data_IF_700256721615
#
_entry.id   IF_700256721615
#
_cell.length_a   1.000
_cell.length_b   1.000
_cell.length_c   1.000
_cell.angle_alpha   90.00
_cell.angle_beta   90.00
_cell.angle_gamma   90.00
#
_symmetry.space_group_name_H-M   'P 1'
#
loop_
_entity.id
_entity.type
_entity.pdbx_description
1 polymer ?
#
# COMPACT_ATOMS: atom_id res chain seq x y z
N UNK A 1 -30.83 -15.90 18.01
CA UNK A 1 -29.48 -16.02 17.53
C UNK A 1 -28.56 -14.69 17.06
N UNK A 2 -27.40 -14.42 17.45
CA UNK A 2 -26.57 -13.31 17.21
C UNK A 2 -25.97 -13.41 15.82
N UNK A 3 -25.08 -12.42 15.75
CA UNK A 3 -24.73 -11.98 14.41
C UNK A 3 -23.36 -12.74 14.55
N UNK A 4 -22.92 -12.92 15.85
CA UNK A 4 -21.69 -13.70 16.38
C UNK A 4 -22.23 -15.56 16.39
N UNK A 5 -23.29 -15.65 16.74
CA UNK A 5 -22.98 -17.15 16.71
C UNK A 5 -23.45 -17.82 15.23
N UNK A 6 -24.12 -16.82 14.37
CA UNK A 6 -24.32 -17.05 13.06
C UNK A 6 -23.59 -17.14 12.32
N UNK A 7 -22.17 -16.32 12.48
CA UNK A 7 -21.08 -16.15 11.60
C UNK A 7 -20.37 -17.40 11.89
N UNK A 8 -20.12 -17.37 13.17
CA UNK A 8 -19.38 -18.97 14.34
C UNK A 8 -19.84 -20.27 13.33
N UNK A 9 -21.21 -20.37 13.04
CA UNK A 9 -22.04 -21.06 12.19
C UNK A 9 -21.45 -21.82 11.06
N UNK A 10 -21.40 -20.25 9.93
CA UNK A 10 -21.26 -20.39 8.71
C UNK A 10 -19.55 -20.68 8.62
N UNK A 11 -18.44 -20.61 9.98
CA UNK A 11 -17.27 -20.50 9.75
C UNK A 11 -17.04 -22.07 9.74
N UNK A 12 -17.69 -22.94 10.76
CA UNK A 12 -17.54 -24.21 11.32
C UNK A 12 -17.96 -24.83 9.72
N UNK A 13 -19.04 -24.70 9.38
CA UNK A 13 -19.51 -25.51 7.95
C UNK A 13 -18.38 -25.22 6.50
N UNK A 14 -17.01 -24.28 7.19
CA UNK A 14 -15.98 -23.98 5.41
C UNK A 14 -15.23 -25.37 5.75
N UNK A 15 -14.68 -25.17 4.06
CA UNK A 15 -13.71 -26.62 4.14
C UNK A 15 -12.30 -25.28 4.36
N UNK A 16 -11.33 -26.88 5.01
CA UNK A 16 -9.92 -25.90 5.58
C UNK A 16 -9.50 -24.82 4.33
N UNK A 17 -9.50 -24.82 3.18
CA UNK A 17 -8.87 -23.62 2.36
C UNK A 17 -9.76 -22.32 2.11
N UNK A 18 -10.85 -22.56 2.78
CA UNK A 18 -11.80 -21.31 2.85
C UNK A 18 -11.19 -20.88 4.20
N UNK A 19 -11.25 -21.75 5.15
CA UNK A 19 -11.00 -21.47 6.73
C UNK A 19 -9.70 -20.35 6.51
N UNK A 20 -8.83 -20.58 5.87
CA UNK A 20 -7.29 -19.68 5.78
C UNK A 20 -7.68 -18.64 4.91
N UNK A 21 -8.75 -18.47 4.31
CA UNK A 21 -8.75 -17.14 3.54
C UNK A 21 -9.63 -16.50 4.63
N UNK A 22 -10.45 -17.04 5.18
CA UNK A 22 -11.38 -16.20 6.11
C UNK A 22 -10.82 -15.50 7.27
N UNK A 23 -9.48 -16.80 7.99
CA UNK A 23 -8.89 -16.46 8.61
C UNK A 23 -7.61 -14.67 8.26
N UNK A 24 -6.86 -15.04 6.88
CA UNK A 24 -6.28 -14.00 6.48
C UNK A 24 -7.20 -12.19 6.57
N UNK A 25 -8.53 -13.01 6.01
CA UNK A 25 -9.31 -11.21 6.00
C UNK A 25 -9.31 -10.83 7.27
N UNK A 26 -9.73 -11.68 8.49
CA UNK A 26 -9.79 -11.45 9.95
C UNK A 26 -8.56 -10.72 10.05
N UNK A 27 -7.27 -11.07 9.99
CA UNK A 27 -6.13 -10.26 10.57
C UNK A 27 -6.07 -8.84 9.67
N UNK A 28 -6.55 -8.58 8.30
CA UNK A 28 -6.47 -7.99 7.58
C UNK A 28 -7.37 -6.61 8.37
N UNK A 29 -8.83 -7.09 8.71
CA UNK A 29 -9.55 -6.05 9.45
C UNK A 29 -8.90 -6.17 10.72
N UNK A 30 -8.36 -6.76 11.60
CA UNK A 30 -7.57 -6.23 12.54
C UNK A 30 -6.66 -5.58 12.50
N UNK A 31 -5.53 -5.17 11.41
CA UNK A 31 -4.91 -4.44 11.17
C UNK A 31 -5.33 -3.57 10.60
N UNK A 32 -6.13 -3.53 10.00
CA UNK A 32 -6.90 -1.77 9.19
C UNK A 32 -8.02 -1.60 10.79
N UNK A 33 -8.13 -1.69 11.51
CA UNK A 33 -8.84 -1.53 12.68
C UNK A 33 -7.81 -0.99 13.34
N UNK A 34 -6.84 -1.28 13.52
CA UNK A 34 -5.54 -0.59 14.68
C UNK A 34 -5.24 0.82 13.33
N UNK A 35 -5.31 1.95 14.13
CA UNK A 35 -5.40 3.19 13.08
C UNK A 35 -4.03 3.46 13.09
N UNK A 36 -3.10 2.80 14.64
CA UNK A 36 -1.43 3.17 14.30
C UNK A 36 -0.92 2.49 12.87
N UNK A 37 -1.25 1.08 13.01
CA UNK A 37 -0.77 0.35 11.98
C UNK A 37 -1.24 0.48 10.04
N UNK A 38 -2.20 1.01 10.08
CA UNK A 38 -3.00 1.33 9.07
C UNK A 38 -2.60 2.32 8.31
N UNK A 39 -2.45 3.73 9.87
CA UNK A 39 -1.56 4.76 9.29
C UNK A 39 -0.29 4.57 8.49
N UNK A 40 0.45 3.68 9.42
CA UNK A 40 2.25 3.21 8.90
C UNK A 40 2.04 2.02 7.64
N UNK A 41 1.20 1.53 7.10
CA UNK A 41 0.85 0.61 5.86
C UNK A 41 0.35 1.75 4.26
N UNK A 42 -0.03 2.85 5.15
CA UNK A 42 -0.41 3.77 4.27
C UNK A 42 0.54 4.38 3.07
N UNK A 43 1.48 4.62 4.64
CA UNK A 43 2.18 5.50 4.41
C UNK A 43 3.68 4.15 3.54
N UNK A 44 3.58 3.52 3.78
CA UNK A 44 4.63 2.17 3.32
C UNK A 44 4.57 1.88 1.45
N UNK A 45 3.11 1.75 1.68
CA UNK A 45 2.29 2.04 0.16
C UNK A 45 2.57 2.91 -0.32
N UNK A 46 2.62 4.32 -0.10
CA UNK A 46 2.68 5.83 -0.85
C UNK A 46 4.68 5.52 -1.40
N UNK A 47 5.06 5.20 -0.40
CA UNK A 47 6.58 4.59 -0.72
C UNK A 47 6.89 4.05 -1.63
N UNK A 48 6.21 3.05 -2.06
CA UNK A 48 6.50 2.00 -2.73
C UNK A 48 5.89 2.54 -4.27
N UNK A 49 4.40 2.86 -4.14
CA UNK A 49 4.15 3.47 -5.27
C UNK A 49 5.07 4.70 -6.19
N UNK A 50 5.66 5.76 -5.15
CA UNK A 50 6.94 6.44 -5.04
C UNK A 50 7.98 5.66 -5.56
N UNK A 51 8.43 4.76 -5.24
CA UNK A 51 9.79 4.04 -6.20
C UNK A 51 9.93 3.47 -7.32
N UNK A 52 8.22 2.86 -7.15
CA UNK A 52 8.18 2.00 -8.47
C UNK A 52 7.81 3.18 -9.73
N UNK A 53 7.51 4.36 -9.40
CA UNK A 53 6.68 5.70 -10.27
C UNK A 53 8.56 5.75 -10.92
N UNK A 54 8.47 5.40 -12.28
CA UNK A 54 9.68 5.55 -13.45
C UNK A 54 9.98 6.82 -13.64
N UNK A 55 11.05 7.93 -12.67
CA UNK A 55 11.63 8.70 -12.74
C UNK A 55 12.37 8.62 -13.19
N UNK A 56 12.19 8.38 -14.86
CA UNK A 56 13.44 8.46 -16.31
C UNK A 56 12.70 10.08 -16.60
N UNK A 57 11.48 10.50 -16.84
CA UNK A 57 10.92 11.91 -17.07
C UNK A 57 11.57 12.89 -16.14
N UNK A 58 11.43 12.66 -14.28
CA UNK A 58 12.15 13.88 -13.49
C UNK A 58 13.79 13.83 -14.00
N UNK A 59 14.58 12.31 -13.86
CA UNK A 59 15.68 12.64 -14.11
C UNK A 59 16.37 13.49 -15.32
N UNK A 60 15.52 12.75 -16.65
CA UNK A 60 15.88 13.85 -17.96
C UNK A 60 15.43 15.11 -18.04
N UNK A 61 14.42 15.63 -17.03
CA UNK A 61 14.64 17.12 -17.11
C UNK A 61 15.47 17.80 -15.65
N UNK A 62 15.84 17.09 -15.05
CA UNK A 62 17.16 17.61 -14.21
C UNK A 62 18.46 17.79 -14.97
N UNK A 63 18.74 16.39 -15.74
CA UNK A 63 19.84 16.40 -16.87
C UNK A 63 19.70 17.57 -17.40
N UNK A 64 17.96 17.97 -18.46
CA UNK A 64 18.34 19.02 -19.38
C UNK A 64 18.44 20.66 -18.37
N UNK A 65 18.06 20.61 -17.71
CA UNK A 65 18.38 22.31 -16.26
C UNK A 65 19.66 22.17 -15.92
N UNK A 66 20.32 21.42 -15.47
CA UNK A 66 21.79 20.98 -15.18
C UNK A 66 22.95 21.38 -16.00
N UNK A 67 22.27 21.05 -17.53
CA UNK A 67 23.36 21.10 -18.80
C UNK A 67 23.06 22.70 -19.50
N UNK A 68 21.56 23.10 -18.94
CA UNK A 68 21.06 24.46 -19.36
C UNK A 68 21.88 25.48 -18.43
N UNK A 69 22.21 25.23 -17.44
CA UNK A 69 22.55 26.11 -15.79
C UNK A 69 24.14 26.31 -16.19
N UNK A 70 24.85 24.86 -16.35
CA UNK A 70 26.37 24.72 -17.03
C UNK A 70 26.70 25.85 -18.40
N UNK A 71 25.99 25.72 -19.37
CA UNK A 71 26.23 26.63 -20.47
C UNK A 71 26.00 28.17 -20.11
N UNK A 72 24.77 28.21 -19.09
CA UNK A 72 25.05 29.55 -18.44
C UNK A 72 23.59 30.06 -19.22
N UNK A 73 22.77 29.35 -20.01
CA UNK A 73 21.73 29.80 -21.01
C UNK A 73 20.30 30.12 -19.97
N UNK A 74 20.57 29.41 -18.37
CA UNK A 74 19.46 29.81 -17.42
C UNK A 74 20.76 30.48 -16.04
N UNK A 75 19.96 30.89 -14.91
CA UNK A 75 20.07 31.27 -13.75
C UNK A 75 19.73 30.32 -12.75
N UNK A 76 20.53 30.31 -11.56
CA UNK A 76 19.97 29.60 -10.31
C UNK A 76 18.57 30.60 -9.82
#
# INVERSE_FOLDING_TARGET
>A
MTVYEATVAKIRELPEPLIQEVSDFVDFLQMKSDSTRWQLWMLFAEALEIAESDFADYLSNLEDYENRLARREIKW
#
